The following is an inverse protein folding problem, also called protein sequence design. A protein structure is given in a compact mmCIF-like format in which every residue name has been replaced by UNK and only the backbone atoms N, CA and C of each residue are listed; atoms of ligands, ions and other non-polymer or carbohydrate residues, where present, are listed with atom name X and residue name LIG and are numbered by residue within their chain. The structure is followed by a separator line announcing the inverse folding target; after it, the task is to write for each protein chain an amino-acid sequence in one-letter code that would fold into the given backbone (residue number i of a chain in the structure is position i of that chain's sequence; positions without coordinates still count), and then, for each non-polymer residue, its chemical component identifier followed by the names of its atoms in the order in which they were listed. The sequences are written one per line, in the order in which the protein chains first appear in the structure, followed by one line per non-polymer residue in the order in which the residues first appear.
data_IF_791923775993
#
_entry.id   IF_791923775993
#
_cell.length_a   1.000
_cell.length_b   1.000
_cell.length_c   1.000
_cell.angle_alpha   90.00
_cell.angle_beta   90.00
_cell.angle_gamma   90.00
#
_symmetry.space_group_name_H-M   'P 1'
#
loop_
_entity.id
_entity.type
_entity.pdbx_description
1 polymer ?
#
# COMPACT_ATOMS: atom_id res chain seq x y z
N UNK A 1 4.76 6.44 7.53
CA UNK A 1 4.31 6.41 6.21
C UNK A 1 4.54 4.52 6.09
N UNK A 2 3.33 4.38 5.28
CA UNK A 2 3.22 3.21 5.00
C UNK A 2 3.60 3.07 3.40
N UNK A 3 4.68 2.35 2.58
CA UNK A 3 4.76 2.10 1.64
C UNK A 3 4.62 0.69 1.02
N UNK A 4 3.89 0.42 0.65
CA UNK A 4 3.29 -1.08 0.21
C UNK A 4 3.78 -1.28 -1.06
N UNK A 5 4.05 -2.24 -1.65
CA UNK A 5 4.17 -2.84 -2.84
C UNK A 5 3.21 -3.80 -2.97
N UNK A 6 2.39 -4.39 -4.01
CA UNK A 6 1.35 -5.27 -3.83
C UNK A 6 1.23 -5.68 -5.38
N UNK A 7 0.27 -7.18 -5.47
CA UNK A 7 0.03 -7.60 -6.78
C UNK A 7 -0.71 -6.27 -7.95
N UNK A 8 -1.11 -6.18 -8.84
CA UNK A 8 -1.66 -5.34 -9.56
C UNK A 8 -2.94 -5.67 -9.45
N UNK A 9 -3.40 -7.12 -9.29
CA UNK A 9 -4.98 -7.85 -9.20
C UNK A 9 -5.43 -7.68 -7.76
N UNK A 10 -4.49 -7.32 -6.65
CA UNK A 10 -4.90 -6.93 -5.31
C UNK A 10 -4.98 -5.38 -5.10
N UNK A 11 -4.76 -4.89 -5.85
CA UNK A 11 -5.58 -3.39 -5.72
C UNK A 11 -6.94 -3.42 -5.07
N UNK A 12 -7.87 -3.48 -5.65
CA UNK A 12 -9.31 -3.85 -5.26
C UNK A 12 -9.62 -4.12 -4.06
N UNK A 13 -9.05 -5.54 -4.04
CA UNK A 13 -9.08 -5.96 -2.33
C UNK A 13 -8.41 -5.20 -1.59
N UNK A 14 -6.98 -5.05 -1.16
CA UNK A 14 -6.29 -4.27 -0.37
C UNK A 14 -6.77 -2.28 -0.24
N UNK A 15 -7.91 -1.90 -1.12
CA UNK A 15 -8.55 -1.05 -1.24
C UNK A 15 -9.47 -0.42 -0.66
N UNK A 16 -10.28 -1.98 -0.76
CA UNK A 16 -12.09 -2.21 0.24
C UNK A 16 -11.27 -2.23 1.55
N UNK A 17 -10.34 -3.34 1.87
CA UNK A 17 -10.15 -3.75 3.22
C UNK A 17 -10.01 -2.52 3.69
N UNK A 18 -8.70 -1.20 3.33
CA UNK A 18 -8.64 -0.20 3.57
C UNK A 18 -9.18 0.43 4.30
N UNK A 19 -10.49 0.89 3.48
CA UNK A 19 -12.09 1.63 3.86
C UNK A 19 -12.63 0.82 4.59
N UNK A 20 -12.57 -0.31 4.72
CA UNK A 20 -13.35 -0.88 5.71
C UNK A 20 -12.64 -0.51 7.39
N UNK A 21 -11.39 -0.45 7.59
CA UNK A 21 -10.60 -0.02 8.49
C UNK A 21 -10.59 1.62 8.72
N UNK A 22 -11.36 2.35 8.13
CA UNK A 22 -11.48 4.04 8.26
C UNK A 22 -9.92 4.73 7.40
N UNK A 23 -9.06 3.85 6.71
CA UNK A 23 -7.73 4.80 6.02
C UNK A 23 -8.88 5.16 4.63
N UNK A 24 -8.71 6.26 4.45
CA UNK A 24 -9.41 7.50 3.74
C UNK A 24 -8.37 7.88 2.20
N UNK A 25 -7.21 8.07 3.01
CA UNK A 25 -6.46 8.72 1.77
C UNK A 25 -5.41 7.96 1.76
N UNK A 26 -4.99 7.52 0.58
CA UNK A 26 -3.85 7.17 0.18
C UNK A 26 -2.71 7.21 -1.48
N UNK A 27 -2.42 7.34 -2.18
CA UNK A 27 -1.57 7.34 -3.35
C UNK A 27 -1.49 6.35 -4.15
N UNK A 28 -1.80 6.00 -5.13
CA UNK A 28 -1.56 4.89 -5.83
C UNK A 28 -0.82 5.01 -7.05
N UNK A 29 0.44 4.62 -7.15
CA UNK A 29 1.34 4.37 -8.49
C UNK A 29 1.32 3.19 -9.02
N UNK A 30 1.27 3.05 -10.34
CA UNK A 30 2.03 1.93 -11.36
C UNK A 30 3.45 1.78 -11.21
N UNK A 31 3.63 0.60 -10.74
CA UNK A 31 5.68 0.80 -10.97
C UNK A 31 6.12 -0.57 -11.70
N UNK A 32 6.80 -0.97 -12.09
CA UNK A 32 7.88 -2.07 -12.48
C UNK A 32 8.98 -2.63 -11.44
N UNK A 33 8.59 -3.94 -10.89
CA UNK A 33 9.47 -4.10 -10.02
C UNK A 33 9.91 -5.68 -10.76
N UNK A 34 11.25 -5.91 -9.79
CA UNK A 34 12.41 -7.16 -10.75
C UNK A 34 12.14 -7.73 -9.17
N UNK A 35 12.13 -9.14 -8.97
CA UNK A 35 12.09 -10.09 -7.35
C UNK A 35 12.53 -11.08 -7.36
N UNK A 36 12.31 -11.69 -6.53
CA UNK A 36 12.73 -13.49 -6.75
C UNK A 36 11.69 -14.31 -7.24
N UNK A 37 10.32 -13.55 -8.10
CA UNK A 37 9.54 -14.32 -8.93
C UNK A 37 10.70 -14.65 -10.36
N UNK A 38 11.67 -13.73 -10.65
CA UNK A 38 12.76 -14.05 -11.75
C UNK A 38 12.14 -13.54 -12.75
N UNK A 39 10.34 -12.83 -12.71
CA UNK A 39 9.88 -12.29 -14.14
C UNK A 39 9.30 -13.68 -14.96
N UNK A 40 8.67 -13.37 -16.13
CA UNK A 40 8.20 -14.73 -16.83
C UNK A 40 8.99 -14.73 -18.10
N UNK A 41 8.94 -15.53 -18.79
CA UNK A 41 9.53 -16.24 -19.48
C UNK A 41 8.18 -16.58 -21.06
N UNK A 42 8.84 -15.77 -21.85
CA UNK A 42 8.14 -15.66 -23.19
C UNK A 42 8.38 -16.27 -24.20
N UNK A 43 7.62 -16.95 -24.85
CA UNK A 43 8.39 -17.77 -26.20
C UNK A 43 7.62 -17.33 -27.35
N UNK A 44 8.53 -17.07 -28.68
CA UNK A 44 8.12 -16.37 -29.71
C UNK A 44 9.38 -16.81 -31.02
N UNK A 45 8.72 -16.56 -32.12
CA UNK A 45 9.85 -16.90 -33.21
C UNK A 45 11.44 -17.19 -33.05
N UNK A 46 11.99 -15.86 -32.50
CA UNK A 46 13.42 -15.90 -32.35
C UNK A 46 13.68 -16.88 -30.63
N UNK A 47 12.71 -17.60 -30.68
CA UNK A 47 13.01 -18.05 -28.97
C UNK A 47 12.54 -17.66 -27.85
N UNK A 48 12.42 -18.29 -26.94
CA UNK A 48 12.00 -17.70 -25.36
C UNK A 48 12.95 -16.28 -25.14
N UNK A 49 12.08 -15.60 -24.13
CA UNK A 49 12.78 -14.46 -23.56
C UNK A 49 12.63 -14.26 -22.19
N UNK A 50 13.05 -13.55 -21.14
CA UNK A 50 12.68 -13.22 -19.85
C UNK A 50 12.35 -11.98 -19.90
N UNK A 51 10.74 -11.22 -18.78
CA UNK A 51 10.26 -10.33 -19.03
C UNK A 51 11.15 -9.88 -16.91
N UNK A 52 11.61 -8.99 -17.13
CA UNK A 52 12.56 -8.92 -15.63
C UNK A 52 11.90 -8.44 -14.72
N UNK A 53 11.05 -7.06 -15.34
CA UNK A 53 10.13 -6.29 -15.08
C UNK A 53 9.11 -6.36 -14.86
N UNK A 54 8.44 -6.79 -13.72
CA UNK A 54 6.77 -6.82 -13.49
C UNK A 54 6.22 -5.72 -12.58
N UNK A 55 4.61 -5.66 -13.78
CA UNK A 55 3.86 -4.79 -12.84
C UNK A 55 3.81 -4.94 -11.62
N UNK A 56 3.60 -3.79 -10.90
CA UNK A 56 3.25 -4.28 -9.43
C UNK A 56 2.72 -2.72 -9.16
N UNK A 57 1.67 -2.39 -7.70
CA UNK A 57 1.27 -1.55 -7.67
C UNK A 57 1.82 -1.26 -6.23
N UNK A 58 2.19 0.49 -6.25
CA UNK A 58 2.62 0.99 -5.26
C UNK A 58 1.53 1.75 -4.34
N UNK A 59 1.56 1.16 -2.90
CA UNK A 59 0.38 2.24 -2.24
C UNK A 59 1.36 3.43 -1.20
N UNK A 60 0.63 4.48 -1.10
CA UNK A 60 1.40 5.43 0.22
C UNK A 60 0.33 5.49 0.53
N UNK A 61 0.63 5.33 1.99
CA UNK A 61 -0.36 5.77 3.40
C UNK A 61 0.23 6.90 4.20
N UNK A 62 0.02 8.03 4.35
CA UNK A 62 0.86 8.88 5.59
C UNK A 62 -0.49 8.84 6.93
N UNK A 63 -0.36 8.30 7.93
CA UNK A 63 -1.21 7.90 9.18
C UNK A 63 -0.38 8.09 10.07
N UNK A 64 -1.06 8.21 11.37
CA UNK A 64 -0.57 7.90 12.99
C UNK A 64 0.23 6.90 13.21
N UNK A 65 1.08 6.77 13.90
CA UNK A 65 1.98 6.20 14.10
C UNK A 65 0.99 4.87 15.03
N UNK A 66 0.16 5.46 15.77
CA UNK A 66 -0.89 4.60 16.58
C UNK A 66 -1.69 3.32 15.67
N UNK A 67 -1.87 3.86 14.20
CA UNK A 67 -2.39 3.02 13.32
C UNK A 67 -1.88 1.74 12.39
N UNK A 68 -0.70 2.11 12.46
CA UNK A 68 0.62 1.20 11.51
C UNK A 68 0.37 -0.24 11.81
N UNK A 69 0.18 -0.81 13.45
CA UNK A 69 0.27 -1.83 13.35
C UNK A 69 -1.33 -2.78 12.43
N UNK A 70 -2.18 -2.07 13.05
CA UNK A 70 -3.65 -2.31 12.27
C UNK A 70 -3.59 -1.96 10.87
N UNK A 71 -2.90 -1.24 10.15
CA UNK A 71 -2.95 -1.16 8.74
C UNK A 71 -2.15 -1.85 8.18
N UNK A 72 -1.10 -2.11 8.83
CA UNK A 72 -0.11 -3.40 8.38
C UNK A 72 -0.84 -4.50 7.91
N UNK A 73 -1.54 -4.83 9.18
CA UNK A 73 -1.94 -6.37 9.06
C UNK A 73 -3.51 -6.63 8.18
N UNK A 74 -4.01 -5.41 8.15
CA UNK A 74 -5.10 -5.26 6.83
C UNK A 74 -4.38 -5.72 5.69
N UNK A 75 -3.23 -5.05 5.28
CA UNK A 75 -2.64 -5.24 3.77
C UNK A 75 -2.37 -6.58 3.59
N UNK A 76 -1.28 -6.96 4.67
CA UNK A 76 -1.20 -8.61 4.84
C UNK A 76 -1.92 -9.40 4.00
N UNK A 77 -3.11 -9.03 5.25
CA UNK A 77 -4.33 -10.11 5.07
C UNK A 77 -4.98 -10.19 4.02
N UNK A 78 -5.01 -8.87 2.68
CA UNK A 78 -6.09 -8.68 1.63
C UNK A 78 -4.92 -8.41 0.16
N UNK A 79 -3.48 -8.60 0.68
CA UNK A 79 -2.30 -8.39 -0.40
C UNK A 79 -2.21 -10.08 -0.32
N UNK A 80 -2.38 -10.69 0.33
CA UNK A 80 -1.14 -12.12 0.10
C UNK A 80 -2.44 -13.29 -0.44
N UNK A 81 -1.58 -14.16 -1.66
CA UNK A 81 -1.71 -14.94 -2.22
C UNK A 81 -2.01 -16.19 -1.73
N UNK A 82 -3.81 -17.11 -1.82
CA UNK A 82 -3.81 -18.22 -0.89
C UNK A 82 -3.67 -17.82 0.44
N UNK A 83 -3.60 -19.00 1.44
CA UNK A 83 -3.27 -19.10 2.38
C UNK A 83 -2.41 -19.45 3.38
N UNK A 84 -1.23 -19.22 2.57
CA UNK A 84 0.07 -18.99 2.89
C UNK A 84 0.96 -17.71 2.42
N UNK A 85 0.37 -17.29 1.42
CA UNK A 85 1.51 -16.45 0.88
C UNK A 85 2.28 -17.07 -0.43
N UNK A 86 2.84 -15.79 -1.34
CA UNK A 86 3.39 -16.79 -2.51
C UNK A 86 4.60 -15.80 -3.13
N UNK A 87 5.32 -16.09 -3.11
CA UNK A 87 6.58 -15.39 -3.94
C UNK A 87 6.11 -13.94 -4.68
N UNK A 88 6.91 -12.96 -4.72
CA UNK A 88 6.05 -11.74 -5.48
C UNK A 88 4.80 -11.00 -4.50
N UNK A 89 4.42 -11.59 -3.83
CA UNK A 89 3.22 -10.44 -3.18
C UNK A 89 3.50 -9.27 -3.04
N UNK A 90 4.63 -9.42 -2.70
CA UNK A 90 5.37 -7.44 -2.08
C UNK A 90 5.95 -7.46 -0.81
N UNK A 91 6.21 -6.38 -0.65
CA UNK A 91 6.42 -6.01 0.79
C UNK A 91 5.79 -4.24 1.30
N UNK A 92 6.07 -4.21 2.21
CA UNK A 92 5.65 -2.87 2.61
C UNK A 92 6.69 -2.71 3.57
N UNK A 93 7.07 -1.03 3.28
CA UNK A 93 7.93 -0.30 3.86
C UNK A 93 7.42 0.37 4.82
N UNK A 94 8.16 0.58 6.19
CA UNK A 94 7.47 1.82 7.21
C UNK A 94 8.39 2.71 7.20
N UNK A 95 7.99 3.97 7.04
CA UNK A 95 9.18 5.05 7.23
C UNK A 95 8.60 6.31 8.23
N UNK A 96 9.26 6.68 8.37
CA UNK A 96 9.16 8.12 9.78
C UNK A 96 8.56 8.94 8.69
N UNK A 97 7.88 9.68 9.01
CA UNK A 97 7.75 11.20 7.67
C UNK A 97 7.96 12.05 9.41
N UNK A 98 8.99 13.18 8.57
CA UNK A 98 9.21 14.37 9.85
C UNK A 98 8.05 15.54 10.22
N UNK A 99 7.13 15.78 8.91
CA UNK A 99 6.15 16.88 9.09
C UNK A 99 5.04 16.50 7.83
N UNK A 100 4.08 16.90 8.12
CA UNK A 100 3.29 16.71 7.16
C UNK A 100 2.73 17.92 6.63
N UNK A 101 2.17 18.99 5.88
CA UNK A 101 1.18 19.60 5.85
C UNK A 101 0.10 19.79 4.52
N UNK A 102 -0.93 20.06 4.80
CA UNK A 102 -1.51 20.27 4.09
C UNK A 102 -1.69 21.39 3.25
N UNK A 103 -2.12 21.36 2.09
CA UNK A 103 -1.89 22.52 1.01
C UNK A 103 -3.12 23.04 1.04
N UNK A 104 -4.09 23.15 1.22
CA UNK A 104 -5.35 23.31 0.67
C UNK A 104 -5.29 24.99 2.50
N UNK A 105 -5.07 24.25 3.91
CA UNK A 105 -5.47 24.64 4.89
C UNK A 105 -3.59 25.47 5.69
N UNK A 106 -2.74 24.94 4.67
CA UNK A 106 -1.38 25.23 5.64
C UNK A 106 -1.12 24.45 7.48
N UNK A 107 -2.36 23.60 7.73
CA UNK A 107 -2.02 22.42 8.70
C UNK A 107 -1.31 21.70 8.89
N UNK A 108 -0.74 21.70 9.97
CA UNK A 108 0.57 20.72 10.28
C UNK A 108 0.57 19.64 10.65
N UNK A 109 1.15 18.66 10.58
CA UNK A 109 1.37 17.40 12.11
C UNK A 109 0.57 16.43 12.12
N UNK A 110 -0.73 15.92 12.82
CA UNK A 110 -1.25 14.72 12.92
C UNK A 110 -2.40 15.38 12.23
N UNK A 111 -2.92 16.63 12.60
CA UNK A 111 -4.56 17.61 11.79
C UNK A 111 -4.38 17.28 10.59
N UNK A 112 -2.81 17.10 9.85
CA UNK A 112 -3.07 17.64 8.55
C UNK A 112 -3.35 16.26 7.72
N UNK A 113 -3.52 14.78 8.26
CA UNK A 113 -3.65 13.36 8.24
C UNK A 113 -5.34 12.81 8.40
N UNK A 114 -5.70 13.81 8.52
CA UNK A 114 -7.28 13.17 9.30
C UNK A 114 -8.15 13.58 8.65
N UNK A 115 -9.01 12.46 8.60
CA UNK A 115 -10.49 13.23 7.56
C UNK A 115 -11.38 12.60 8.61
N UNK A 116 -12.62 13.29 8.12
CA UNK A 116 -13.81 12.85 8.59
C UNK A 116 -14.38 11.17 8.33
N UNK A 117 -14.80 10.81 9.28
CA UNK A 117 -15.31 8.85 9.22
C UNK A 117 -13.74 8.48 9.21
N UNK A 118 -12.24 8.64 9.10
CA UNK A 118 -11.29 7.64 9.47
C UNK A 118 -11.10 7.10 10.78
N UNK A 119 -10.06 6.46 10.34
CA UNK A 119 -9.87 5.34 11.76
C UNK A 119 -9.32 6.18 12.92
N UNK A 120 -8.89 7.27 12.77
CA UNK A 120 -8.86 7.98 14.08
C UNK A 120 -9.79 8.74 14.61
N UNK A 121 -11.03 8.94 13.64
CA UNK A 121 -12.23 9.42 14.25
C UNK A 121 -12.99 8.04 15.04
N UNK A 122 -13.02 7.17 13.85
CA UNK A 122 -13.60 5.64 14.62
C UNK A 122 -12.53 5.19 15.81
N UNK A 123 -11.66 5.54 16.32
CA UNK A 123 -11.57 5.39 17.40
C UNK A 123 -11.26 6.16 18.67
N UNK A 124 -12.13 7.64 18.29
CA UNK A 124 -12.39 8.01 19.23
C UNK A 124 -12.04 9.53 19.45
N UNK A 125 -10.79 9.17 18.60
CA UNK A 125 -9.70 10.48 18.89
C UNK A 125 -10.28 11.70 18.15
N UNK A 126 -10.21 12.88 18.97
CA UNK A 126 -10.00 14.47 18.39
C UNK A 126 -9.41 15.56 17.10
N UNK A 127 -9.94 15.48 16.41
CA UNK A 127 -8.68 16.54 15.62
C UNK A 127 -8.22 17.48 16.52
#
# INVERSE_FOLDING_TARGET
MIEAIIREDKLNDVKDALRTIGIMGMNVAEIRGHGRQGGIVLSGRSGSYQVDLLPKIQINIVLSEDNVDETVKTIVASARSGSNGEAGDGLIFILPVDEVVRIRTGERGHDAVMYPGDIDERKGKKK
#
